data_IF_368633395531
#
_entry.id   IF_368633395531
#
_cell.length_a   1.000
_cell.length_b   1.000
_cell.length_c   1.000
_cell.angle_alpha   90.00
_cell.angle_beta   90.00
_cell.angle_gamma   90.00
#
_symmetry.space_group_name_H-M   'P 1'
#
loop_
_entity.id
_entity.type
_entity.pdbx_description
1 polymer ?
#
# COMPACT_ATOMS: atom_id res chain seq x y z
N UNK A 1 -22.46 -13.74 7.36
CA UNK A 1 -21.16 -12.73 7.18
C UNK A 1 -20.23 -12.79 7.87
N UNK A 2 -18.89 -14.14 7.82
CA UNK A 2 -18.02 -14.30 8.90
C UNK A 2 -17.20 -13.16 9.27
N UNK A 3 -17.10 -12.91 10.38
CA UNK A 3 -16.49 -12.21 11.17
C UNK A 3 -14.90 -12.27 10.74
N UNK A 4 -13.91 -11.31 10.19
CA UNK A 4 -12.51 -11.53 9.80
C UNK A 4 -11.88 -11.10 11.19
N UNK A 5 -11.25 -12.41 11.41
CA UNK A 5 -10.63 -12.72 12.72
C UNK A 5 -8.91 -11.80 12.65
N UNK A 6 -8.76 -11.69 13.84
CA UNK A 6 -7.32 -10.65 13.63
C UNK A 6 -5.84 -11.38 13.33
N UNK A 7 -6.02 -12.40 12.94
CA UNK A 7 -5.12 -13.80 13.07
C UNK A 7 -3.73 -13.85 12.36
N UNK A 8 -4.19 -13.21 10.89
CA UNK A 8 -3.18 -13.94 9.97
C UNK A 8 -2.10 -13.14 9.54
N UNK A 9 -1.51 -12.08 10.36
CA UNK A 9 0.06 -11.67 9.96
C UNK A 9 0.76 -12.78 10.39
N UNK A 10 1.14 -14.01 9.76
CA UNK A 10 2.17 -15.00 10.40
C UNK A 10 3.45 -14.64 9.66
N UNK A 11 4.54 -14.15 10.36
CA UNK A 11 5.79 -13.91 9.92
C UNK A 11 6.25 -13.98 8.44
N UNK A 12 5.85 -15.18 8.22
CA UNK A 12 6.12 -16.03 6.85
C UNK A 12 5.53 -14.43 5.71
N UNK A 13 4.00 -13.88 6.11
CA UNK A 13 3.74 -13.49 5.25
C UNK A 13 4.10 -11.47 5.44
N UNK A 14 4.43 -11.33 6.56
CA UNK A 14 4.95 -9.97 7.04
C UNK A 14 6.46 -10.17 6.24
N UNK A 15 7.60 -11.17 5.96
CA UNK A 15 8.54 -10.93 5.22
C UNK A 15 8.39 -11.40 3.82
N UNK A 16 7.69 -12.01 3.44
CA UNK A 16 7.27 -11.91 1.87
C UNK A 16 6.34 -11.09 1.08
N UNK A 17 5.92 -10.34 1.98
CA UNK A 17 5.26 -8.79 1.35
C UNK A 17 5.73 -7.44 1.94
N UNK A 18 6.89 -7.88 2.80
CA UNK A 18 7.55 -6.57 3.01
C UNK A 18 8.53 -5.76 2.02
N UNK A 19 8.52 -4.40 2.16
CA UNK A 19 9.71 -3.27 1.73
C UNK A 19 10.87 -4.15 1.03
N UNK A 20 11.45 -4.80 2.61
CA UNK A 20 12.68 -5.56 1.96
C UNK A 20 12.71 -6.43 0.84
N UNK A 21 11.31 -7.63 0.68
CA UNK A 21 11.09 -8.42 -0.01
C UNK A 21 11.00 -7.55 -1.43
N UNK A 22 9.86 -6.45 -1.57
CA UNK A 22 9.69 -5.58 -3.01
C UNK A 22 11.46 -5.05 -3.53
N UNK A 23 12.08 -4.94 -2.53
CA UNK A 23 13.68 -4.44 -3.03
C UNK A 23 14.64 -5.28 -3.34
N UNK A 24 14.21 -6.87 -2.72
CA UNK A 24 15.12 -8.02 -3.32
C UNK A 24 13.83 -8.40 -4.69
N UNK A 25 13.37 -8.32 -4.82
CA UNK A 25 12.36 -8.81 -5.96
C UNK A 25 12.65 -7.60 -7.28
N UNK A 26 13.39 -6.34 -6.77
CA UNK A 26 13.74 -5.56 -7.48
C UNK A 26 15.09 -5.64 -8.03
N UNK A 27 16.04 -6.03 -7.65
CA UNK A 27 17.23 -6.52 -7.57
C UNK A 27 17.23 -7.71 -8.28
N UNK A 28 16.61 -8.80 -8.33
CA UNK A 28 16.18 -9.82 -8.94
C UNK A 28 15.33 -9.79 -10.17
N UNK A 29 15.32 -8.63 -10.54
CA UNK A 29 14.19 -8.73 -12.09
C UNK A 29 12.88 -8.78 -11.87
N UNK A 30 11.97 -9.78 -10.88
CA UNK A 30 10.70 -9.81 -10.37
C UNK A 30 10.08 -9.08 -9.85
N UNK A 31 10.02 -7.92 -9.86
CA UNK A 31 9.28 -6.98 -9.07
C UNK A 31 7.82 -6.50 -9.50
N UNK A 32 7.71 -7.10 -10.98
CA UNK A 32 6.11 -6.94 -11.39
C UNK A 32 5.38 -8.12 -10.70
N UNK A 33 6.12 -9.36 -10.91
CA UNK A 33 5.66 -10.65 -10.35
C UNK A 33 5.07 -10.64 -8.96
N UNK A 34 6.07 -9.90 -8.37
CA UNK A 34 6.02 -9.97 -7.12
C UNK A 34 4.51 -8.89 -6.12
N UNK A 35 4.41 -7.70 -7.04
CA UNK A 35 3.08 -6.71 -7.17
C UNK A 35 2.03 -7.44 -7.58
N UNK A 36 2.20 -8.21 -8.89
CA UNK A 36 0.62 -8.75 -9.49
C UNK A 36 0.72 -9.76 -7.80
N UNK A 37 1.80 -11.02 -6.96
CA UNK A 37 0.98 -11.79 -6.40
C UNK A 37 0.79 -11.43 -5.14
N UNK A 38 1.14 -10.00 -4.76
CA UNK A 38 0.78 -9.19 -3.27
C UNK A 38 -0.60 -8.87 -3.37
N UNK A 39 -0.86 -8.04 -4.70
CA UNK A 39 -2.60 -7.70 -5.00
C UNK A 39 -3.40 -8.81 -4.56
N UNK A 40 -2.85 -9.92 -4.98
CA UNK A 40 -4.07 -10.87 -4.85
C UNK A 40 -4.22 -11.77 -3.85
N UNK A 41 -3.43 -11.51 -2.61
CA UNK A 41 -3.55 -11.83 -0.65
C UNK A 41 -4.61 -11.89 -0.75
N UNK A 42 -5.49 -12.54 -0.39
CA UNK A 42 -7.16 -12.61 -0.17
C UNK A 42 -7.42 -11.56 1.09
N UNK A 43 -6.60 -11.58 2.23
CA UNK A 43 -6.55 -11.39 3.33
C UNK A 43 -6.91 -9.19 2.88
N UNK A 44 -6.09 -8.89 1.86
CA UNK A 44 -5.65 -7.59 1.39
C UNK A 44 -5.98 -6.97 -0.43
N UNK A 45 -6.65 -8.66 -0.67
CA UNK A 45 -7.03 -8.10 -1.98
C UNK A 45 -7.02 -6.84 -2.96
N UNK A 46 -6.75 -6.49 -3.65
CA UNK A 46 -6.62 -5.18 -5.07
C UNK A 46 -6.89 -6.00 -5.94
N UNK A 47 -7.54 -6.66 -6.66
CA UNK A 47 -7.88 -7.28 -7.88
C UNK A 47 -8.26 -6.09 -9.20
N UNK A 48 -9.16 -4.59 -9.01
CA UNK A 48 -8.80 -3.27 -9.55
C UNK A 48 -7.71 -2.73 -9.61
N UNK A 49 -6.59 -3.08 -9.05
CA UNK A 49 -5.83 -2.09 -9.16
C UNK A 49 -4.45 -3.29 -9.62
N UNK A 50 -4.74 -4.67 -9.50
CA UNK A 50 -4.06 -5.84 -10.44
C UNK A 50 -4.29 -5.55 -11.78
N UNK A 51 -5.40 -5.27 -12.41
CA UNK A 51 -5.82 -5.39 -13.65
C UNK A 51 -5.50 -4.26 -14.11
N UNK A 52 -5.35 -2.88 -13.51
CA UNK A 52 -4.48 -1.57 -14.06
C UNK A 52 -2.65 -1.60 -14.04
N UNK A 53 -2.16 -2.36 -13.29
CA UNK A 53 -1.00 -3.29 -13.33
C UNK A 53 -0.79 -3.97 -14.21
N UNK A 54 -1.16 -4.85 -14.48
CA UNK A 54 -1.46 -5.61 -15.64
C UNK A 54 -1.49 -4.96 -17.37
N UNK A 55 -2.10 -3.58 -17.02
CA UNK A 55 -2.53 -3.00 -18.54
C UNK A 55 -1.26 -2.55 -18.84
N UNK A 56 -0.14 -2.06 -18.02
CA UNK A 56 0.70 -1.15 -18.25
C UNK A 56 1.76 -1.78 -18.60
N UNK A 57 2.71 -1.72 -19.35
CA UNK A 57 3.90 -2.36 -20.43
C UNK A 57 4.92 -1.36 -19.45
N UNK A 58 5.09 -0.61 -18.54
CA UNK A 58 5.84 -0.08 -18.21
C UNK A 58 6.53 -0.76 -16.79
N UNK A 59 7.95 -0.60 -16.85
CA UNK A 59 8.96 -1.37 -15.44
C UNK A 59 8.40 -0.22 -14.18
N UNK A 60 8.73 -0.82 -13.61
CA UNK A 60 8.74 -0.74 -11.76
C UNK A 60 9.97 -0.01 -11.77
N UNK A 61 10.01 1.57 -11.80
CA UNK A 61 11.20 1.90 -10.75
C UNK A 61 11.54 1.20 -10.01
N UNK A 62 12.57 1.49 -9.07
CA UNK A 62 13.56 1.13 -7.72
C UNK A 62 12.69 1.18 -6.57
N UNK A 63 12.03 0.34 -5.26
CA UNK A 63 11.38 1.09 -4.38
C UNK A 63 12.05 1.90 -3.47
N UNK A 64 11.12 3.28 -3.44
CA UNK A 64 12.39 4.56 -2.79
C UNK A 64 11.45 4.88 -1.19
N UNK A 65 12.04 5.57 -0.65
CA UNK A 65 11.64 6.26 0.77
C UNK A 65 10.62 7.89 0.32
N UNK A 66 9.39 8.00 0.39
CA UNK A 66 8.40 9.05 0.32
C UNK A 66 7.99 9.38 1.21
N UNK A 67 7.84 10.77 1.27
CA UNK A 67 7.34 11.79 2.73
C UNK A 67 5.97 11.45 2.30
N UNK A 68 5.30 11.45 3.54
CA UNK A 68 4.03 11.00 3.52
C UNK A 68 2.84 12.19 3.40
N UNK A 69 3.74 13.78 3.54
CA UNK A 69 2.68 14.64 3.35
C UNK A 69 2.85 15.06 1.79
N UNK A 70 3.39 14.34 1.19
CA UNK A 70 3.58 14.09 -0.27
C UNK A 70 2.29 13.33 -1.13
N UNK A 71 1.57 12.27 -0.16
CA UNK A 71 1.04 11.62 -0.20
C UNK A 71 -0.40 11.92 0.18
N UNK A 72 -1.70 11.76 -1.34
CA UNK A 72 -2.90 12.29 -1.24
C UNK A 72 -3.79 11.06 -1.10
N UNK A 73 -4.69 10.60 -0.07
CA UNK A 73 -5.27 9.31 0.12
C UNK A 73 -6.17 9.34 -1.12
N UNK A 74 -6.68 8.54 -1.70
CA UNK A 74 -7.84 7.94 -2.95
C UNK A 74 -8.99 6.91 -1.97
N UNK A 75 -8.46 6.93 -0.39
CA UNK A 75 -9.33 6.39 0.10
C UNK A 75 -9.27 6.35 1.53
N UNK A 76 -10.71 6.26 2.13
CA UNK A 76 -10.30 6.93 3.70
C UNK A 76 -12.31 7.19 3.60
N UNK A 77 -11.88 8.06 5.10
CA UNK A 77 -13.45 7.97 5.84
C UNK A 77 -14.11 9.19 5.39
N UNK A 78 -13.41 10.21 3.96
CA UNK A 78 -13.99 11.52 4.08
C UNK A 78 -15.08 11.11 2.74
N UNK A 79 -16.10 11.81 2.57
CA UNK A 79 -17.31 11.26 1.29
C UNK A 79 -16.93 11.94 -0.01
N UNK A 80 -15.47 12.97 0.03
CA UNK A 80 -15.45 13.52 -1.19
C UNK A 80 -14.06 12.45 -1.58
N UNK A 81 -13.12 11.67 -1.01
CA UNK A 81 -12.74 10.63 -1.75
C UNK A 81 -13.09 9.46 -2.78
N UNK A 82 -12.05 8.97 -3.70
CA UNK A 82 -12.92 8.42 -5.28
C UNK A 82 -13.31 7.30 -4.56
N UNK A 83 -12.66 6.66 -3.44
CA UNK A 83 -13.45 5.38 -2.54
C UNK A 83 -13.50 5.68 -1.08
N UNK A 84 -14.79 6.34 -0.99
CA UNK A 84 -15.25 6.82 0.98
C UNK A 84 -15.27 5.69 1.16
N UNK A 85 -14.87 5.13 2.88
CA UNK A 85 -14.89 4.08 3.36
C UNK A 85 -16.23 4.53 5.15
N UNK A 86 -16.62 3.96 5.36
CA UNK A 86 -17.36 4.10 6.88
C UNK A 86 -16.09 4.56 7.73
N UNK A 87 -16.25 5.52 8.66
CA UNK A 87 -15.22 5.59 9.64
C UNK A 87 -15.29 4.92 10.65
N UNK A 88 -15.89 3.96 11.24
CA UNK A 88 -16.03 3.13 11.91
C UNK A 88 -15.31 1.53 11.93
N UNK A 89 -15.45 1.13 10.43
CA UNK A 89 -14.81 0.50 9.68
C UNK A 89 -13.52 1.01 9.37
N UNK A 90 -12.96 2.16 8.39
CA UNK A 90 -12.01 2.81 8.76
C UNK A 90 -10.90 2.73 10.01
N UNK A 91 -11.82 3.18 10.91
CA UNK A 91 -10.81 3.46 12.44
C UNK A 91 -10.71 1.95 12.83
N UNK A 92 -11.29 0.85 12.93
CA UNK A 92 -11.27 -0.47 12.92
C UNK A 92 -9.81 -0.88 12.43
N UNK A 93 -9.83 -0.88 11.17
CA UNK A 93 -8.34 -1.04 10.33
C UNK A 93 -6.98 -0.42 10.65
N UNK A 94 -7.37 0.84 10.99
CA UNK A 94 -6.50 1.72 11.28
C UNK A 94 -5.70 1.08 12.83
N UNK A 95 -6.58 1.25 13.69
CA UNK A 95 -6.36 0.48 15.26
C UNK A 95 -5.55 -0.94 14.97
N UNK A 96 -6.13 -1.69 14.19
CA UNK A 96 -5.32 -3.21 13.92
C UNK A 96 -3.68 -3.07 13.52
N UNK A 97 -3.58 -1.89 13.01
CA UNK A 97 -1.79 -1.78 12.28
C UNK A 97 -1.52 -0.94 13.47
N UNK A 98 -2.25 -0.09 14.14
CA UNK A 98 -1.51 0.72 15.37
C UNK A 98 -1.31 -0.51 16.84
N UNK A 99 -1.67 -1.31 16.95
CA UNK A 99 -1.59 -2.22 17.58
C UNK A 99 -0.63 -3.71 17.48
N UNK A 100 -0.47 -4.03 16.14
CA UNK A 100 0.90 -4.15 15.85
C UNK A 100 2.55 -3.64 16.14
N UNK A 101 2.26 -2.42 15.49
CA UNK A 101 3.05 -1.69 15.38
C UNK A 101 3.51 -1.25 13.90
N UNK A 102 4.26 -0.39 13.79
CA UNK A 102 4.86 0.04 12.24
C UNK A 102 6.12 -0.05 12.03
N UNK A 103 7.18 -0.98 11.51
CA UNK A 103 8.33 -1.50 11.35
C UNK A 103 8.27 -0.81 9.83
N UNK A 104 8.76 -0.06 9.56
CA UNK A 104 9.04 0.58 8.19
C UNK A 104 9.65 -0.27 6.90
N UNK A 105 10.65 -0.95 7.10
CA UNK A 105 11.56 -2.43 6.59
C UNK A 105 10.02 -3.19 6.38
N UNK A 106 9.67 -3.96 7.55
CA UNK A 106 8.70 -5.04 7.49
C UNK A 106 7.49 -5.09 6.56
N UNK A 107 6.68 -3.80 6.78
CA UNK A 107 5.94 -3.37 6.17
C UNK A 107 5.63 -3.47 4.61
N UNK A 108 4.48 -3.74 3.86
CA UNK A 108 4.45 -3.65 2.64
C UNK A 108 4.94 -2.19 2.24
N UNK A 109 5.78 -1.76 1.00
CA UNK A 109 5.57 -0.85 0.50
C UNK A 109 4.22 0.25 0.08
N UNK A 110 4.14 1.18 0.16
CA UNK A 110 3.25 1.93 -0.63
C UNK A 110 2.93 1.74 -2.15
N UNK A 111 1.93 1.33 -2.72
CA UNK A 111 1.21 1.85 -4.32
C UNK A 111 0.83 2.70 -4.53
N UNK A 112 1.48 3.71 -5.05
CA UNK A 112 1.50 5.15 -5.63
C UNK A 112 2.13 5.59 -6.83
N UNK A 113 1.02 6.41 -7.68
CA UNK A 113 1.14 7.26 -8.54
C UNK A 113 1.71 9.15 -8.95
N UNK A 114 2.53 8.99 -9.42
CA UNK A 114 2.60 10.80 -9.73
C UNK A 114 1.66 11.79 -10.62
N UNK A 115 1.43 12.57 -9.66
CA UNK A 115 0.74 13.74 -10.09
C UNK A 115 1.02 14.69 -10.73
N UNK A 116 0.86 15.40 -11.64
CA UNK A 116 1.36 16.54 -12.41
C UNK A 116 1.81 17.85 -10.98
N UNK A 117 1.96 17.46 -10.52
CA UNK A 117 1.89 18.85 -8.85
C UNK A 117 3.25 18.20 -8.77
N UNK A 118 3.40 16.69 -8.73
CA UNK A 118 4.75 16.32 -8.18
C UNK A 118 4.31 15.59 -6.83
N UNK A 119 3.43 15.21 -6.63
CA UNK A 119 2.66 14.92 -5.35
C UNK A 119 1.70 13.00 -5.50
N UNK A 120 1.83 12.50 -4.78
CA UNK A 120 1.35 11.28 -4.85
C UNK A 120 -0.04 10.49 -4.47
N UNK A 121 -0.53 10.39 -5.44
CA UNK A 121 -1.54 9.48 -4.91
C UNK A 121 -1.42 8.00 -4.34
N UNK A 122 -2.35 7.69 -3.19
CA UNK A 122 -2.22 6.42 -2.93
C UNK A 122 -3.08 5.37 -3.42
N UNK A 123 -2.63 4.32 -4.19
CA UNK A 123 -3.30 3.13 -5.06
C UNK A 123 -3.69 2.36 -3.84
N UNK A 124 -2.57 1.92 -3.04
CA UNK A 124 -2.79 1.32 -1.95
C UNK A 124 -1.81 1.49 -0.50
N UNK A 125 -2.35 1.24 0.23
CA UNK A 125 -1.45 1.39 1.49
C UNK A 125 -2.51 3.00 2.49
N UNK A 126 -3.43 3.00 1.71
CA UNK A 126 -4.22 4.20 2.70
C UNK A 126 -4.59 4.10 4.06
N UNK A 127 -4.51 2.94 4.64
CA UNK A 127 -4.56 2.62 5.91
C UNK A 127 -3.12 3.04 7.19
N UNK A 128 -2.25 2.23 5.93
CA UNK A 128 -1.13 2.31 6.64
C UNK A 128 -0.45 4.08 6.91
N UNK A 129 -0.82 4.50 5.82
CA UNK A 129 -0.08 5.93 5.41
C UNK A 129 -0.85 6.70 6.97
N UNK A 130 -2.12 6.44 7.20
CA UNK A 130 -2.95 6.90 8.36
C UNK A 130 -2.47 6.51 9.96
N UNK A 131 -2.05 5.42 9.66
CA UNK A 131 -1.51 4.92 10.87
C UNK A 131 0.48 5.21 11.54
N UNK A 132 0.88 5.29 10.22
CA UNK A 132 1.61 5.84 10.46
C UNK A 132 1.92 6.91 11.11
N UNK A 133 1.44 8.41 10.34
CA UNK A 133 0.95 9.45 10.30
C UNK A 133 0.84 9.45 11.84
N UNK A 134 -0.56 8.91 12.74
CA UNK A 134 -0.75 8.77 14.17
C UNK A 134 0.53 8.15 15.00
N UNK A 135 1.63 7.88 14.44
CA UNK A 135 2.78 7.34 15.10
C UNK A 135 3.94 8.28 15.31
N UNK A 136 3.82 9.47 14.36
CA UNK A 136 4.80 10.19 13.67
C UNK A 136 5.84 9.96 12.87
N UNK A 137 5.63 8.67 12.25
CA UNK A 137 6.53 8.37 11.07
C UNK A 137 5.94 9.37 10.00
N UNK A 138 7.26 9.88 9.21
CA UNK A 138 7.02 11.15 8.21
C UNK A 138 7.56 10.17 6.63
N UNK A 139 7.88 8.85 6.66
CA UNK A 139 8.51 8.71 5.53
C UNK A 139 8.00 6.61 5.71
N UNK A 140 7.77 6.02 4.64
CA UNK A 140 7.22 4.96 4.07
C UNK A 140 8.42 4.29 3.07
N UNK A 141 8.31 3.39 2.76
CA UNK A 141 9.04 2.68 1.52
C UNK A 141 7.34 2.84 0.50
N UNK A 142 8.03 2.93 -1.06
CA UNK A 142 6.85 2.99 -1.72
C UNK A 142 7.64 2.46 -3.43
N UNK A 143 6.44 1.74 -4.11
CA UNK A 143 6.60 2.01 -5.25
C UNK A 143 5.78 2.60 -6.33
N UNK A 144 6.73 3.58 -6.83
CA UNK A 144 5.87 4.62 -7.82
C UNK A 144 5.92 4.38 -9.17
N UNK A 145 4.41 4.64 -9.67
CA UNK A 145 4.47 4.14 -11.02
C UNK A 145 4.00 5.66 -11.60
N UNK A 146 4.97 6.30 -13.00
CA UNK A 146 4.24 7.39 -13.82
C UNK A 146 3.43 7.50 -13.94
N UNK A 147 2.72 6.43 -14.25
CA UNK A 147 1.19 6.37 -14.81
C UNK A 147 0.08 6.04 -13.73
N UNK A 148 -1.47 7.11 -13.83
CA UNK A 148 -2.46 6.51 -13.06
C UNK A 148 -2.55 5.64 -12.87
N UNK A 149 -2.73 5.06 -11.55
CA UNK A 149 -3.03 3.33 -11.18
C UNK A 149 -4.25 2.81 -11.14
N UNK A 150 -4.98 3.84 -10.63
CA UNK A 150 -6.61 4.27 -11.19
C UNK A 150 -7.29 5.16 -12.02
N UNK A 151 -8.42 5.18 -12.72
CA UNK A 151 -9.51 5.53 -13.53
C UNK A 151 -10.99 5.42 -13.63
#
# INVERSE_FOLDING_TARGET
>A
MKLRQPEDWGDEAITRWSSAAARRAFEEDRLQEWIEEYLQVPKWENLGLLRRVRAYSVEWPAPELVLLDRCDPISGPSPSLMFPKNIQSWERDVLAILERGIDVDLMPPLLVWVKPDCRLNLADGNHRVAAAKRLGITKLWALVHPTPLVG
#
